data_IF_855072297665
#
_entry.id   IF_855072297665
#
_cell.length_a   1.000
_cell.length_b   1.000
_cell.length_c   1.000
_cell.angle_alpha   90.00
_cell.angle_beta   90.00
_cell.angle_gamma   90.00
#
_symmetry.space_group_name_H-M   'P 1'
#
loop_
_entity.id
_entity.type
_entity.pdbx_description
1 polymer ?
#
# COMPACT_ATOMS: atom_id res chain seq x y z
N UNK A 1 1.65 -8.28 -5.46
CA UNK A 1 1.11 -9.52 -6.28
C UNK A 1 0.33 -9.48 -7.49
N UNK A 2 0.44 -9.71 -8.66
CA UNK A 2 -0.17 -9.42 -9.90
C UNK A 2 -0.98 -10.51 -10.72
N UNK A 3 -2.15 -10.39 -10.73
CA UNK A 3 -2.94 -11.01 -11.58
C UNK A 3 -3.14 -10.70 -13.14
N UNK A 4 -3.12 -11.04 -13.82
CA UNK A 4 -3.31 -10.80 -15.28
C UNK A 4 -3.96 -11.58 -16.12
N UNK A 5 -5.49 -11.47 -17.29
CA UNK A 5 -5.36 -11.73 -17.75
C UNK A 5 -5.22 -11.25 -18.93
N UNK A 6 -5.05 -12.57 -20.25
CA UNK A 6 -4.80 -11.89 -21.66
C UNK A 6 -6.09 -12.24 -22.35
N UNK A 7 -6.70 -11.12 -23.70
CA UNK A 7 -7.79 -12.20 -24.58
C UNK A 7 -6.41 -11.45 -26.03
N UNK A 8 -5.74 -12.51 -26.83
CA UNK A 8 -5.37 -12.24 -27.80
C UNK A 8 -5.79 -12.64 -28.68
N UNK A 9 -6.90 -12.24 -29.76
CA UNK A 9 -7.73 -12.58 -30.74
C UNK A 9 -8.49 -13.73 -30.46
N UNK A 10 -9.01 -13.48 -29.11
CA UNK A 10 -9.68 -14.76 -28.73
C UNK A 10 -9.08 -15.93 -28.05
N UNK A 11 -7.52 -15.87 -27.72
CA UNK A 11 -6.42 -16.70 -26.97
C UNK A 11 -6.67 -16.09 -25.84
N UNK A 12 -7.33 -16.89 -25.13
CA UNK A 12 -8.07 -16.37 -23.43
C UNK A 12 -6.84 -17.16 -22.66
N UNK A 13 -5.82 -16.60 -21.67
CA UNK A 13 -5.26 -16.89 -20.84
C UNK A 13 -4.63 -15.92 -19.48
N UNK A 14 -4.66 -16.46 -18.09
CA UNK A 14 -4.03 -15.95 -17.13
C UNK A 14 -2.36 -16.18 -17.41
N UNK A 15 -1.60 -15.33 -17.01
CA UNK A 15 -0.36 -15.31 -16.60
C UNK A 15 0.05 -15.55 -15.93
N UNK A 16 1.31 -16.54 -15.50
CA UNK A 16 1.98 -17.29 -14.66
C UNK A 16 3.13 -16.84 -14.44
N UNK A 17 3.84 -17.03 -13.20
CA UNK A 17 5.07 -17.02 -13.23
C UNK A 17 6.15 -18.26 -13.58
N UNK A 18 5.85 -18.86 -14.35
CA UNK A 18 6.13 -20.04 -14.96
C UNK A 18 5.84 -19.70 -16.47
N UNK A 19 5.32 -18.59 -17.29
CA UNK A 19 4.95 -18.75 -18.53
C UNK A 19 6.05 -18.14 -19.05
N UNK A 20 5.97 -18.73 -20.55
CA UNK A 20 7.14 -18.39 -21.56
C UNK A 20 6.28 -17.37 -22.33
N UNK A 21 5.35 -16.78 -22.07
CA UNK A 21 4.57 -15.42 -22.75
C UNK A 21 5.26 -14.34 -22.73
N UNK A 22 5.27 -13.34 -23.72
CA UNK A 22 5.54 -12.22 -23.46
C UNK A 22 5.23 -11.40 -22.49
N UNK A 23 4.35 -11.59 -22.12
CA UNK A 23 3.22 -10.50 -20.52
C UNK A 23 3.92 -10.95 -19.56
N UNK A 24 4.80 -12.33 -19.08
CA UNK A 24 5.27 -12.74 -17.88
C UNK A 24 6.93 -11.95 -17.64
N UNK A 25 7.54 -12.18 -18.83
CA UNK A 25 8.80 -11.54 -19.35
C UNK A 25 8.73 -10.09 -19.42
N UNK A 26 7.65 -9.36 -19.55
CA UNK A 26 7.53 -7.67 -19.67
C UNK A 26 7.32 -7.44 -17.85
N UNK A 27 6.25 -7.93 -17.06
CA UNK A 27 5.89 -7.56 -16.17
C UNK A 27 6.88 -8.18 -15.21
N UNK A 28 8.18 -9.11 -15.36
CA UNK A 28 9.61 -8.67 -14.46
C UNK A 28 10.41 -7.95 -14.94
N UNK A 29 10.23 -7.45 -16.08
CA UNK A 29 11.28 -6.61 -16.48
C UNK A 29 10.71 -5.12 -15.75
N UNK A 30 9.35 -4.88 -16.23
CA UNK A 30 8.76 -3.50 -15.45
C UNK A 30 8.82 -3.71 -13.68
N UNK A 31 8.51 -4.91 -13.43
CA UNK A 31 8.87 -4.84 -11.89
C UNK A 31 9.84 -4.40 -11.24
N UNK A 32 11.21 -5.16 -11.82
CA UNK A 32 12.49 -4.81 -12.14
C UNK A 32 13.03 -3.26 -12.39
N UNK A 33 12.04 -2.72 -13.32
CA UNK A 33 12.79 -1.22 -13.85
C UNK A 33 11.91 -0.04 -12.68
N UNK A 34 10.81 -0.42 -11.95
CA UNK A 34 9.85 0.02 -11.39
C UNK A 34 10.44 -0.03 -9.82
N UNK A 35 11.40 -0.96 -9.22
CA UNK A 35 11.36 -1.22 -7.99
C UNK A 35 10.42 -1.87 -7.51
N UNK A 36 9.81 -2.65 -8.27
CA UNK A 36 8.71 -2.96 -7.17
C UNK A 36 8.75 -4.86 -6.82
N UNK A 37 8.21 -5.16 -5.92
CA UNK A 37 9.00 -6.72 -5.84
C UNK A 37 7.37 -7.24 -5.60
N UNK A 38 7.25 -7.43 -7.18
CA UNK A 38 5.87 -7.40 -7.91
C UNK A 38 6.30 -9.10 -8.01
N UNK A 39 5.16 -9.98 -7.78
CA UNK A 39 4.97 -11.14 -7.67
C UNK A 39 3.69 -11.82 -8.85
N UNK A 40 4.01 -13.10 -9.61
CA UNK A 40 2.98 -13.50 -10.38
C UNK A 40 2.19 -14.73 -9.32
N UNK A 41 1.13 -15.31 -10.06
CA UNK A 41 0.43 -16.27 -9.66
C UNK A 41 1.39 -17.52 -10.37
N UNK A 42 1.63 -18.78 -8.97
CA UNK A 42 1.79 -20.12 -9.77
C UNK A 42 1.37 -20.47 -10.78
N UNK A 43 -0.67 -20.47 -10.71
CA UNK A 43 -1.29 -21.10 -11.73
C UNK A 43 -1.47 -22.51 -11.36
N UNK A 44 -0.93 -22.88 -10.50
CA UNK A 44 -1.31 -24.47 -9.60
C UNK A 44 -2.52 -24.77 -9.91
N UNK A 45 -2.82 -26.34 -9.24
CA UNK A 45 -4.19 -26.78 -9.09
C UNK A 45 -4.97 -25.75 -7.78
N UNK A 46 -4.41 -25.41 -6.97
CA UNK A 46 -5.09 -24.40 -5.91
C UNK A 46 -5.45 -22.91 -6.32
N UNK A 47 -4.52 -22.41 -7.64
CA UNK A 47 -5.02 -21.39 -8.16
C UNK A 47 -6.20 -21.54 -9.30
N UNK A 48 -6.15 -22.36 -9.61
CA UNK A 48 -6.83 -22.67 -10.95
C UNK A 48 -8.13 -22.92 -10.41
N UNK A 49 -8.41 -23.81 -9.41
CA UNK A 49 -10.12 -23.88 -8.42
C UNK A 49 -9.84 -22.17 -7.54
N UNK A 50 -9.35 -21.65 -7.33
CA UNK A 50 -9.62 -20.94 -6.44
C UNK A 50 -10.29 -19.11 -7.65
N UNK A 51 -9.66 -19.26 -8.76
CA UNK A 51 -9.52 -18.18 -9.98
C UNK A 51 -9.84 -18.58 -10.82
N UNK A 52 -10.48 -17.86 -12.02
CA UNK A 52 -10.84 -18.47 -13.35
C UNK A 52 -10.41 -17.44 -14.08
N UNK A 53 -10.38 -17.41 -15.41
CA UNK A 53 -10.50 -16.11 -16.70
C UNK A 53 -11.58 -15.30 -16.27
N UNK A 54 -12.53 -15.70 -16.38
CA UNK A 54 -14.06 -15.22 -16.65
C UNK A 54 -14.19 -14.14 -14.89
N UNK A 55 -14.11 -14.74 -13.83
CA UNK A 55 -13.72 -13.82 -11.93
C UNK A 55 -12.38 -12.99 -13.06
N UNK A 56 -11.29 -12.50 -13.36
CA UNK A 56 -10.74 -11.90 -13.25
C UNK A 56 -11.15 -10.97 -14.36
N UNK A 57 -11.94 -11.49 -15.73
CA UNK A 57 -12.28 -10.61 -16.73
C UNK A 57 -13.18 -9.19 -16.28
N UNK A 58 -14.18 -10.31 -15.78
CA UNK A 58 -15.75 -9.60 -15.32
C UNK A 58 -15.36 -8.64 -14.09
N UNK A 59 -14.16 -8.70 -13.16
CA UNK A 59 -13.74 -7.43 -12.53
C UNK A 59 -14.03 -7.85 -11.16
N UNK A 60 -14.09 -8.87 -10.40
CA UNK A 60 -15.13 -9.62 -9.24
C UNK A 60 -14.27 -9.92 -8.39
N UNK A 61 -13.48 -7.97 -7.59
CA UNK A 61 -12.38 -8.27 -6.56
C UNK A 61 -12.57 -9.67 -5.70
N UNK A 62 -13.80 -10.07 -5.10
CA UNK A 62 -13.59 -10.60 -4.10
C UNK A 62 -12.87 -12.31 -4.73
N UNK A 63 -13.08 -12.92 -5.51
CA UNK A 63 -12.02 -14.35 -6.23
C UNK A 63 -10.86 -13.95 -6.08
N UNK A 64 -10.52 -12.18 -6.33
CA UNK A 64 -8.69 -12.00 -6.65
C UNK A 64 -8.32 -11.85 -5.13
N UNK A 65 -9.12 -11.27 -4.33
CA UNK A 65 -9.01 -10.81 -3.43
C UNK A 65 -8.34 -12.33 -2.31
N UNK A 66 -9.43 -13.32 -2.79
CA UNK A 66 -9.59 -14.46 -1.93
C UNK A 66 -7.93 -15.63 -2.54
N UNK A 67 -8.11 -15.76 -3.29
CA UNK A 67 -6.82 -16.30 -3.66
C UNK A 67 -5.55 -15.85 -4.32
N UNK A 68 -5.53 -14.44 -3.99
CA UNK A 68 -4.50 -13.75 -3.58
C UNK A 68 -4.08 -14.33 -1.70
N UNK A 69 -4.88 -14.35 -0.78
CA UNK A 69 -4.46 -14.24 0.14
C UNK A 69 -3.20 -15.21 0.81
N UNK A 70 -3.35 -16.89 0.29
CA UNK A 70 -2.51 -17.53 0.08
C UNK A 70 -0.65 -16.86 -0.46
N UNK A 71 -0.56 -15.97 -0.90
CA UNK A 71 0.58 -14.94 -1.47
C UNK A 71 0.72 -14.28 -0.23
N UNK A 72 -0.41 -13.41 0.31
CA UNK A 72 0.21 -12.84 1.24
C UNK A 72 0.56 -10.94 0.73
N UNK A 73 0.06 -10.74 0.09
CA UNK A 73 0.23 -9.45 -0.64
C UNK A 73 0.35 -8.28 0.31
N UNK A 74 0.94 -7.60 0.35
CA UNK A 74 -0.21 -6.00 0.60
C UNK A 74 -0.46 -4.91 -0.81
N UNK A 75 -0.54 -5.43 -1.42
CA UNK A 75 -1.55 -5.04 -3.16
C UNK A 75 -1.44 -6.08 -3.73
N UNK A 76 -2.69 -5.80 -4.38
CA UNK A 76 -2.69 -6.35 -5.86
C UNK A 76 -3.25 -5.88 -7.09
N UNK A 77 -2.33 -6.05 -8.07
CA UNK A 77 -2.77 -5.84 -8.94
C UNK A 77 -3.55 -6.47 -10.03
N UNK A 78 -4.39 -5.63 -10.86
CA UNK A 78 -5.35 -6.86 -11.63
C UNK A 78 -5.09 -6.37 -12.91
N UNK A 79 -4.60 -6.85 -13.73
CA UNK A 79 -4.36 -6.49 -15.07
C UNK A 79 -5.32 -7.53 -15.86
N UNK A 80 -6.24 -6.63 -16.61
CA UNK A 80 -6.86 -7.17 -17.53
C UNK A 80 -6.71 -6.61 -19.20
N UNK A 81 -6.14 -7.60 -20.23
CA UNK A 81 -5.61 -7.03 -21.88
C UNK A 81 -6.19 -7.55 -22.97
N UNK A 82 -6.50 -7.25 -23.46
CA UNK A 82 -6.80 -7.47 -24.77
C UNK A 82 -6.48 -6.81 -26.24
N UNK A 83 -5.90 -7.59 -27.25
CA UNK A 83 -5.59 -7.48 -28.57
C UNK A 83 -6.78 -6.46 -29.29
N UNK A 84 -6.40 -5.07 -29.59
CA UNK A 84 -7.71 -4.40 -30.63
C UNK A 84 -6.61 -4.71 -31.80
N UNK A 85 -7.50 -3.50 -32.89
CA UNK A 85 -7.01 -3.34 -34.66
C UNK A 85 -5.35 -2.75 -34.65
N UNK A 86 -5.34 -1.92 -33.29
CA UNK A 86 -4.35 -1.00 -33.22
C UNK A 86 -3.00 -0.96 -32.08
N UNK A 87 -3.03 -2.61 -31.47
CA UNK A 87 -2.32 -2.78 -30.66
C UNK A 87 -3.06 -3.49 -29.21
N UNK A 88 -2.73 -2.65 -28.25
CA UNK A 88 -3.11 -3.49 -27.13
C UNK A 88 -3.93 -2.15 -26.18
N UNK A 89 -4.87 -3.00 -25.59
CA UNK A 89 -5.64 -2.53 -24.86
C UNK A 89 -5.50 -2.73 -23.56
N UNK A 90 -5.45 -2.13 -22.01
CA UNK A 90 -5.17 -2.74 -20.74
C UNK A 90 -6.13 -2.24 -20.06
N UNK A 91 -7.06 -2.45 -18.85
CA UNK A 91 -7.36 -2.07 -18.01
C UNK A 91 -6.76 -2.63 -16.43
N UNK A 92 -6.64 -1.80 -15.66
CA UNK A 92 -5.92 -1.77 -14.63
C UNK A 92 -6.51 -1.46 -13.32
N UNK A 93 -6.34 -2.52 -11.98
CA UNK A 93 -6.76 -2.08 -11.21
C UNK A 93 -6.14 -2.40 -10.01
N UNK A 94 -5.88 -1.48 -8.56
CA UNK A 94 -5.23 -1.78 -8.06
C UNK A 94 -5.89 -1.67 -6.31
N UNK A 95 -6.05 -3.08 -5.75
CA UNK A 95 -6.19 -3.71 -4.21
C UNK A 95 -5.37 -3.15 -3.47
N UNK A 96 -5.64 -2.75 -2.32
CA UNK A 96 -4.99 -3.16 -0.53
C UNK A 96 -4.54 -1.87 -0.49
N UNK A 97 -4.55 -0.89 -1.57
CA UNK A 97 -3.76 0.86 -0.74
C UNK A 97 -4.65 1.83 -0.42
N UNK A 98 -5.87 1.60 0.55
CA UNK A 98 -6.16 2.29 1.38
C UNK A 98 -7.94 2.48 0.52
N UNK A 99 -7.94 2.28 -0.59
CA UNK A 99 -9.17 2.33 -1.41
C UNK A 99 -8.77 1.21 -3.21
N UNK A 100 -9.77 0.89 -3.79
CA UNK A 100 -9.66 0.17 -4.80
C UNK A 100 -9.45 1.66 -5.94
N UNK A 101 -8.18 1.69 -6.89
CA UNK A 101 -8.06 2.62 -8.04
C UNK A 101 -7.96 1.87 -9.31
N UNK A 102 -8.27 2.25 -10.58
CA UNK A 102 -8.45 2.13 -11.56
C UNK A 102 -8.33 2.54 -12.96
N UNK A 103 -6.98 2.42 -14.05
CA UNK A 103 -7.09 3.11 -15.44
C UNK A 103 -6.85 2.25 -16.38
N UNK A 104 -6.76 2.98 -17.48
CA UNK A 104 -6.91 2.27 -18.60
C UNK A 104 -5.57 2.57 -19.53
N UNK A 105 -5.03 1.95 -20.14
CA UNK A 105 -3.97 2.38 -20.84
C UNK A 105 -4.02 1.73 -22.48
N UNK A 106 -3.18 2.35 -23.18
CA UNK A 106 -3.20 1.68 -24.36
C UNK A 106 -1.42 1.22 -25.27
N UNK A 107 -1.48 0.69 -25.63
CA UNK A 107 0.42 0.38 -26.12
C UNK A 107 0.42 -0.62 -27.53
N UNK A 108 1.41 -0.46 -28.08
CA UNK A 108 1.62 -1.53 -29.07
C UNK A 108 2.11 -2.58 -29.33
N UNK A 109 2.69 -2.76 -28.41
CA UNK A 109 3.47 -4.37 -27.61
C UNK A 109 3.07 -4.60 -26.34
N UNK A 110 2.93 -6.21 -26.07
CA UNK A 110 2.80 -6.75 -24.78
C UNK A 110 3.73 -6.33 -23.59
N UNK A 111 4.61 -6.00 -23.87
CA UNK A 111 5.62 -5.07 -23.69
C UNK A 111 5.36 -3.82 -22.99
N UNK A 112 4.75 -2.78 -24.09
CA UNK A 112 4.67 -1.09 -23.91
C UNK A 112 3.28 -1.23 -22.88
N UNK A 113 2.19 -2.25 -22.90
CA UNK A 113 0.91 -2.66 -22.37
C UNK A 113 0.88 -2.87 -20.81
N UNK A 114 2.37 -3.24 -20.67
CA UNK A 114 2.57 -4.04 -19.12
C UNK A 114 3.28 -3.15 -18.64
N UNK A 115 4.30 -2.08 -18.95
CA UNK A 115 4.84 -1.18 -18.46
C UNK A 115 4.34 -0.19 -17.82
N UNK A 116 3.46 0.57 -19.01
CA UNK A 116 2.08 1.15 -18.57
C UNK A 116 1.45 1.42 -17.29
N UNK A 117 0.64 -0.28 -17.91
CA UNK A 117 0.29 -0.49 -16.38
C UNK A 117 0.74 -0.56 -15.17
N UNK A 118 2.00 -1.05 -14.95
CA UNK A 118 2.78 -1.79 -13.74
C UNK A 118 3.08 0.32 -13.30
N UNK A 119 3.45 1.45 -14.09
CA UNK A 119 3.67 2.42 -14.01
C UNK A 119 2.90 3.26 -13.44
N UNK A 120 0.99 3.10 -14.02
CA UNK A 120 0.51 3.60 -12.91
C UNK A 120 0.46 3.00 -11.54
N UNK A 121 0.61 1.49 -11.27
CA UNK A 121 0.46 1.19 -10.18
C UNK A 121 1.86 1.69 -9.19
N UNK A 122 2.85 2.02 -9.48
CA UNK A 122 4.27 2.51 -9.20
C UNK A 122 3.58 4.13 -8.94
N UNK A 123 2.91 4.72 -9.75
CA UNK A 123 2.60 6.37 -9.71
C UNK A 123 1.69 6.38 -8.78
N UNK A 124 0.74 5.41 -8.12
CA UNK A 124 -0.24 5.70 -7.22
C UNK A 124 0.02 5.01 -5.48
N UNK A 125 1.13 4.01 -5.64
CA UNK A 125 2.10 3.55 -4.39
C UNK A 125 2.32 4.70 -4.28
N UNK A 126 3.17 5.88 -4.76
CA UNK A 126 4.20 6.35 -4.73
C UNK A 126 3.74 8.15 -4.25
N UNK A 127 2.57 7.96 -5.20
CA UNK A 127 1.89 8.78 -4.54
C UNK A 127 1.72 8.99 -2.71
N UNK A 128 0.96 7.40 -2.66
CA UNK A 128 0.14 7.09 -1.50
C UNK A 128 1.02 7.29 -0.40
N UNK A 129 2.16 6.62 -0.63
CA UNK A 129 3.42 6.54 0.46
C UNK A 129 3.99 8.08 0.98
N UNK A 130 4.12 8.33 -0.45
CA UNK A 130 4.69 9.81 -0.40
C UNK A 130 3.91 10.89 0.22
N UNK A 131 2.56 10.87 0.37
CA UNK A 131 1.35 11.93 1.27
C UNK A 131 1.31 10.93 2.62
N UNK A 132 1.47 9.69 3.03
CA UNK A 132 2.30 9.34 4.34
C UNK A 132 3.48 10.02 4.85
N UNK A 133 4.26 10.36 4.12
CA UNK A 133 5.39 10.71 4.65
C UNK A 133 5.53 12.75 4.13
N UNK A 134 4.48 13.16 3.12
CA UNK A 134 4.65 14.39 2.71
C UNK A 134 3.47 14.83 3.05
N UNK A 135 2.45 14.54 4.33
CA UNK A 135 1.89 15.35 4.83
C UNK A 135 2.79 16.12 5.76
N UNK A 136 3.35 17.42 5.47
CA UNK A 136 3.91 18.10 6.39
C UNK A 136 3.43 18.49 7.79
N UNK A 137 2.60 18.37 7.25
CA UNK A 137 1.43 18.50 8.78
C UNK A 137 1.00 17.10 9.59
N UNK A 138 1.55 16.25 8.91
CA UNK A 138 1.41 14.70 9.66
C UNK A 138 3.09 14.31 10.18
N UNK A 139 2.85 13.91 11.44
CA UNK A 139 4.02 14.24 11.80
C UNK A 139 3.89 12.26 12.94
N UNK A 140 4.46 11.15 12.63
CA UNK A 140 4.34 10.05 13.55
C UNK A 140 4.89 10.23 14.85
N UNK A 141 4.10 9.60 16.03
CA UNK A 141 4.39 9.70 17.35
C UNK A 141 4.49 8.60 18.02
N UNK A 142 5.50 7.87 18.49
CA UNK A 142 5.49 6.87 19.08
C UNK A 142 5.42 6.71 20.48
N UNK A 143 4.63 6.29 21.16
CA UNK A 143 4.30 6.05 22.78
C UNK A 143 4.70 4.86 23.31
N UNK A 144 5.75 4.42 24.33
CA UNK A 144 6.14 3.09 24.87
C UNK A 144 5.20 3.06 26.08
N UNK A 145 4.87 2.17 26.59
CA UNK A 145 4.73 1.75 28.01
C UNK A 145 2.50 2.10 28.17
N UNK A 146 1.77 1.80 26.86
CA UNK A 146 0.72 1.82 27.18
C UNK A 146 0.68 0.04 26.92
N UNK A 147 -0.30 0.25 28.29
CA UNK A 147 -0.36 -1.50 28.73
C UNK A 147 -1.86 -1.73 28.56
N UNK A 148 -2.95 -0.70 29.11
CA UNK A 148 -3.79 -0.69 29.20
C UNK A 148 -4.95 0.28 28.41
N UNK A 149 -6.48 0.10 28.29
CA UNK A 149 -7.48 0.76 27.55
C UNK A 149 -7.51 2.36 28.15
N UNK A 150 -7.53 2.45 29.51
CA UNK A 150 -7.17 4.05 30.31
C UNK A 150 -6.17 4.84 29.86
N UNK A 151 -4.65 4.14 29.36
CA UNK A 151 -3.50 4.45 29.05
C UNK A 151 -3.46 4.90 27.75
N UNK A 152 -4.46 4.41 26.68
CA UNK A 152 -4.36 4.49 25.64
C UNK A 152 -5.12 5.94 25.57
N UNK A 153 -6.78 6.13 26.00
CA UNK A 153 -7.34 7.14 26.09
C UNK A 153 -6.68 8.35 26.63
N UNK A 154 -5.83 7.83 27.59
CA UNK A 154 -5.08 9.19 27.99
C UNK A 154 -4.19 9.87 27.25
N UNK A 155 -3.52 8.98 26.91
CA UNK A 155 -2.44 9.56 25.53
C UNK A 155 -2.85 10.01 24.36
N UNK A 156 -3.99 9.13 23.93
CA UNK A 156 -4.82 10.31 22.72
C UNK A 156 -5.60 11.66 22.88
N UNK A 157 -6.10 11.65 24.37
CA UNK A 157 -6.93 12.82 24.77
C UNK A 157 -6.05 13.89 24.80
N UNK A 158 -4.35 13.75 25.81
CA UNK A 158 -3.27 14.67 26.08
C UNK A 158 -3.03 15.04 24.51
N UNK A 159 -2.71 14.44 23.32
CA UNK A 159 -2.04 14.34 21.99
C UNK A 159 -3.24 15.65 21.36
N UNK A 160 -4.47 14.98 21.45
CA UNK A 160 -4.93 16.46 21.22
C UNK A 160 -5.77 17.60 21.82
N UNK A 161 -5.10 17.41 22.97
CA UNK A 161 -5.42 18.73 23.65
C UNK A 161 -4.14 19.97 23.13
N UNK A 162 -3.31 19.12 22.58
CA UNK A 162 -2.40 19.97 22.23
C UNK A 162 -2.63 21.18 21.32
N UNK A 163 -2.22 22.70 21.31
CA UNK A 163 -2.78 23.40 20.44
C UNK A 163 -2.23 23.44 18.77
N UNK A 164 -1.36 22.64 19.14
CA UNK A 164 -0.37 22.67 17.64
C UNK A 164 -1.09 21.19 16.80
N UNK A 165 -1.69 20.27 17.20
CA UNK A 165 -2.79 19.23 17.10
C UNK A 165 -3.95 19.66 16.59
N UNK A 166 -3.99 19.33 15.37
CA UNK A 166 -5.40 19.23 14.72
C UNK A 166 -6.17 17.93 14.30
N UNK A 167 -5.20 16.95 14.39
CA UNK A 167 -6.04 15.40 14.19
C UNK A 167 -5.30 14.72 15.00
N UNK A 168 -5.28 13.48 15.66
CA UNK A 168 -4.51 12.42 16.25
C UNK A 168 -5.35 10.92 15.60
N UNK A 169 -4.66 10.41 15.04
CA UNK A 169 -5.10 9.04 14.40
C UNK A 169 -3.91 7.83 15.30
N UNK A 170 -4.87 6.60 15.12
CA UNK A 170 -3.69 5.80 15.47
C UNK A 170 -3.17 4.93 13.91
N UNK A 171 -1.90 5.33 13.93
CA UNK A 171 -1.04 4.07 12.96
C UNK A 171 -0.94 3.06 13.31
N UNK A 172 -0.28 2.32 13.94
CA UNK A 172 0.25 1.01 14.53
C UNK A 172 0.10 0.73 15.80
N UNK A 173 -0.92 -0.27 16.41
CA UNK A 173 -0.55 -1.12 18.08
C UNK A 173 0.46 -2.39 17.52
N UNK A 174 1.81 -2.13 18.73
CA UNK A 174 2.70 -3.41 18.74
C UNK A 174 3.24 -3.12 20.16
N UNK A 175 2.11 -4.46 20.69
CA UNK A 175 2.41 -4.75 22.33
C UNK A 175 2.28 -3.82 22.96
N UNK A 176 3.36 -3.37 24.12
CA UNK A 176 3.28 -1.99 25.05
C UNK A 176 3.56 -0.52 23.98
N UNK A 177 4.03 -0.24 22.85
CA UNK A 177 4.01 0.37 21.86
C UNK A 177 3.05 0.71 21.00
N UNK A 178 2.51 1.99 20.74
CA UNK A 178 1.40 2.93 20.03
C UNK A 178 2.01 3.69 19.10
N UNK A 179 1.57 4.09 18.02
CA UNK A 179 2.17 4.66 16.73
C UNK A 179 1.15 5.51 16.43
N UNK A 180 1.10 7.27 17.09
CA UNK A 180 -0.18 8.22 16.67
C UNK A 180 0.64 8.60 15.15
N UNK A 181 -0.17 8.95 14.25
CA UNK A 181 -0.41 9.80 13.02
C UNK A 181 -0.74 11.54 14.06
N UNK A 182 -0.04 12.17 14.00
CA UNK A 182 -0.73 13.45 14.42
C UNK A 182 -0.49 15.05 13.48
N UNK A 183 -2.13 15.31 12.75
CA UNK A 183 -2.14 16.20 11.79
C UNK A 183 -2.19 17.28 12.36
N UNK A 184 -0.71 18.30 12.32
CA UNK A 184 -0.16 19.97 12.85
C UNK A 184 -0.99 21.17 11.95
N UNK A 185 -0.80 22.47 12.78
CA UNK A 185 -1.80 23.00 12.14
C UNK A 185 -0.39 23.93 12.29
N UNK A 186 0.53 23.74 12.92
CA UNK A 186 1.80 24.68 13.35
C UNK A 186 2.82 24.15 12.68
N UNK A 187 4.09 24.67 13.22
CA UNK A 187 5.49 24.15 13.31
C UNK A 187 5.80 23.21 14.54
N UNK A 188 6.66 22.27 13.92
CA UNK A 188 7.33 21.18 14.73
C UNK A 188 8.01 21.19 15.96
N UNK A 189 8.72 22.54 16.06
CA UNK A 189 9.51 22.92 17.41
C UNK A 189 8.81 23.31 18.49
N UNK A 190 7.06 23.85 18.18
CA UNK A 190 6.67 24.09 18.84
C UNK A 190 6.02 22.91 19.57
N UNK A 191 5.38 21.73 19.05
CA UNK A 191 4.97 20.93 19.71
C UNK A 191 6.07 19.89 20.19
N UNK A 192 7.37 19.84 19.87
CA UNK A 192 8.31 18.96 20.82
C UNK A 192 8.25 19.82 22.24
N UNK A 193 8.78 21.24 22.38
CA UNK A 193 8.64 22.08 23.10
C UNK A 193 7.33 21.69 24.45
N UNK A 194 5.90 21.60 23.72
CA UNK A 194 4.74 21.48 24.38
C UNK A 194 4.63 20.09 25.24
N UNK A 195 5.40 19.18 24.48
CA UNK A 195 4.97 17.58 24.91
C UNK A 195 6.46 17.59 26.41
N UNK A 196 7.30 18.10 25.88
CA UNK A 196 8.38 18.64 26.82
C UNK A 196 8.15 18.81 28.24
N UNK A 197 7.07 20.15 28.54
CA UNK A 197 6.30 21.11 29.35
C UNK A 197 5.35 20.19 29.78
N UNK A 198 4.42 19.52 29.33
CA UNK A 198 4.04 18.28 29.51
C UNK A 198 3.57 17.34 30.68
N UNK A 199 3.22 16.87 31.55
CA UNK A 199 3.89 15.78 32.41
C UNK A 199 2.82 14.63 31.92
N UNK A 200 2.86 14.53 30.86
CA UNK A 200 1.90 12.92 30.77
C UNK A 200 3.19 11.65 29.52
N UNK A 201 3.70 12.42 29.07
CA UNK A 201 4.64 11.81 27.89
C UNK A 201 6.25 12.60 28.14
N UNK A 202 6.80 11.54 28.56
CA UNK A 202 8.72 11.82 28.78
C UNK A 202 9.47 11.12 27.08
N UNK A 203 10.03 12.30 26.58
CA UNK A 203 10.90 11.83 25.48
C UNK A 203 11.70 10.95 25.84
N UNK A 204 11.90 9.95 25.13
CA UNK A 204 13.15 8.59 25.34
C UNK A 204 14.31 9.51 24.03
N UNK A 205 15.12 9.59 25.06
CA UNK A 205 16.46 10.07 24.38
C UNK A 205 17.47 8.37 24.23
N UNK A 206 17.57 8.14 23.08
CA UNK A 206 18.09 7.07 22.41
C UNK A 206 19.44 7.73 21.37
N UNK A 207 20.35 6.84 21.71
CA UNK A 207 21.41 7.59 20.75
C UNK A 207 21.45 7.48 19.53
N UNK A 208 20.75 8.54 18.80
CA UNK A 208 20.57 8.22 17.34
C UNK A 208 18.98 8.71 16.96
N UNK A 209 18.93 9.61 16.72
CA UNK A 209 18.23 10.81 16.00
C UNK A 209 16.34 10.33 15.35
N UNK A 210 16.03 9.70 16.48
CA UNK A 210 14.58 9.59 16.46
C UNK A 210 13.48 10.97 17.53
N UNK A 211 13.42 11.99 16.95
CA UNK A 211 13.02 12.82 17.96
C UNK A 211 11.51 12.47 17.90
N UNK A 212 10.84 11.30 17.85
CA UNK A 212 9.33 11.67 18.14
C UNK A 212 9.06 10.26 18.84
N UNK A 213 10.08 9.91 19.87
CA UNK A 213 9.67 8.92 20.58
C UNK A 213 9.36 9.59 22.17
N UNK A 214 8.57 8.96 22.76
CA UNK A 214 8.13 8.96 23.95
C UNK A 214 7.86 7.64 25.09
N UNK A 215 7.50 8.20 26.25
CA UNK A 215 7.11 7.13 27.20
C UNK A 215 6.18 7.94 28.25
N UNK A 216 5.17 6.96 28.30
CA UNK A 216 4.17 7.45 29.08
C UNK A 216 4.73 7.28 30.67
N UNK A 217 4.81 8.69 31.50
CA UNK A 217 4.00 8.72 32.59
C UNK A 217 3.57 8.10 33.53
N UNK A 218 3.84 7.21 34.13
CA UNK A 218 3.25 6.04 35.12
C UNK A 218 2.76 6.78 36.53
#
# INVERSE_FOLDING_TARGET
>A
MVWLAVDDNGQRFLVSDSSLDPFAEALRDAAQHYGLPASLPLLDLQDKHAISFADLWGGFPGPVQKASERYRPQVVLIGRVSRSSSGWNGQWSLLGAGASQSWIVHGDTAEAIVHKGISGATGLLATQYAVVASDETSRLVSVQGINRLNDYARVQTYLASLSPVDQVQVAMVSGDQVRFSLKLNTSEQSLVKLIRLGRVLQPVTTEGDAPWQFRLIQ
#
